data_IF_451039250618
#
_entry.id   IF_451039250618
#
_cell.length_a   1.000
_cell.length_b   1.000
_cell.length_c   1.000
_cell.angle_alpha   90.00
_cell.angle_beta   90.00
_cell.angle_gamma   90.00
#
_symmetry.space_group_name_H-M   'P 1'
#
loop_
_entity.id
_entity.type
_entity.pdbx_description
1 polymer ?
#
# COMPACT_ATOMS: atom_id res chain seq x y z
N UNK A 1 -4.93 -20.22 7.62
CA UNK A 1 -3.81 -21.00 8.47
C UNK A 1 -2.86 -20.14 8.37
N UNK A 2 -2.31 -19.98 9.42
CA UNK A 2 -1.00 -19.23 9.44
C UNK A 2 0.58 -19.75 10.52
N UNK A 3 1.74 -19.84 9.85
CA UNK A 3 3.03 -19.80 10.68
C UNK A 3 3.75 -19.03 11.10
N UNK A 4 4.78 -19.05 11.41
CA UNK A 4 5.32 -17.70 12.54
C UNK A 4 6.56 -18.61 12.84
N UNK A 5 7.98 -18.05 12.71
CA UNK A 5 9.25 -18.52 13.06
C UNK A 5 10.06 -17.48 13.33
N UNK A 6 10.84 -17.83 14.37
CA UNK A 6 11.76 -16.84 14.65
C UNK A 6 13.07 -17.45 14.86
N UNK A 7 14.02 -17.44 14.07
CA UNK A 7 15.43 -17.99 13.94
C UNK A 7 16.38 -16.94 15.37
N UNK A 8 16.11 -17.80 16.50
CA UNK A 8 17.26 -17.51 17.22
C UNK A 8 18.47 -16.95 17.32
N UNK A 9 19.07 -15.84 17.56
CA UNK A 9 20.42 -15.36 17.69
C UNK A 9 20.91 -14.83 16.24
N UNK A 10 20.17 -14.64 15.30
CA UNK A 10 19.86 -14.07 13.74
C UNK A 10 19.12 -13.10 13.68
N UNK A 11 18.27 -12.25 14.46
CA UNK A 11 17.52 -11.36 14.61
C UNK A 11 16.50 -11.38 13.41
N UNK A 12 16.20 -12.78 12.79
CA UNK A 12 15.25 -13.05 11.65
C UNK A 12 14.21 -13.41 12.51
N UNK A 13 12.90 -13.04 11.52
CA UNK A 13 11.63 -13.36 11.91
C UNK A 13 10.77 -13.49 10.91
N UNK A 14 9.97 -14.68 10.50
CA UNK A 14 9.68 -14.44 9.02
C UNK A 14 7.83 -15.52 9.44
N UNK A 15 6.94 -15.36 8.61
CA UNK A 15 5.31 -15.44 8.36
C UNK A 15 5.06 -16.50 7.43
N UNK A 16 4.37 -17.68 7.01
CA UNK A 16 3.47 -17.58 5.98
C UNK A 16 2.38 -17.75 6.24
N UNK A 17 1.32 -17.58 5.20
CA UNK A 17 0.18 -17.07 5.68
C UNK A 17 -0.63 -17.92 4.30
N UNK A 18 -1.99 -18.13 4.75
CA UNK A 18 -3.14 -18.70 3.99
C UNK A 18 -4.49 -18.29 4.24
N UNK A 19 -5.26 -17.77 3.54
CA UNK A 19 -6.81 -17.46 3.34
C UNK A 19 -7.23 -17.83 2.23
N UNK A 20 -8.37 -18.22 2.67
CA UNK A 20 -9.50 -18.54 1.88
C UNK A 20 -10.34 -17.59 1.95
N UNK A 21 -11.18 -16.61 1.17
CA UNK A 21 -11.49 -15.65 1.97
C UNK A 21 -13.01 -15.79 1.13
N UNK A 22 -14.17 -14.72 0.73
CA UNK A 22 -14.36 -14.47 -0.67
C UNK A 22 -14.78 -12.91 -0.79
N UNK A 23 -14.46 -12.53 -1.51
CA UNK A 23 -14.23 -11.20 -2.46
C UNK A 23 -15.42 -10.78 -2.69
N UNK A 24 -15.46 -9.64 -2.31
CA UNK A 24 -16.62 -8.31 -3.13
C UNK A 24 -15.58 -7.98 -3.65
N UNK A 25 -16.09 -8.70 -5.27
CA UNK A 25 -15.36 -7.95 -6.38
C UNK A 25 -15.96 -6.30 -6.37
N UNK A 26 -14.89 -5.77 -6.80
CA UNK A 26 -14.77 -3.96 -6.68
C UNK A 26 -16.14 -3.40 -8.59
N UNK A 27 -15.69 -4.74 -9.41
CA UNK A 27 -16.51 -5.04 -10.15
C UNK A 27 -18.17 -5.07 -10.20
N UNK A 28 -18.85 -4.84 -11.28
CA UNK A 28 -20.20 -5.26 -11.71
C UNK A 28 -20.15 -5.91 -12.55
N UNK A 29 -20.80 -6.91 -12.30
CA UNK A 29 -21.16 -7.77 -13.70
C UNK A 29 -22.45 -7.55 -14.59
N UNK A 30 -22.08 -6.98 -15.66
CA UNK A 30 -23.51 -6.53 -16.93
C UNK A 30 -23.13 -7.71 -17.49
N UNK A 31 -24.27 -7.85 -17.85
CA UNK A 31 -25.12 -9.14 -18.68
C UNK A 31 -26.11 -8.05 -19.67
N UNK A 32 -25.77 -8.28 -21.15
CA UNK A 32 -27.24 -7.59 -21.65
C UNK A 32 -28.06 -8.47 -22.44
N UNK A 33 -29.14 -8.59 -22.23
CA UNK A 33 -30.31 -9.47 -22.98
C UNK A 33 -31.04 -8.69 -23.71
N UNK A 34 -30.73 -8.75 -25.14
CA UNK A 34 -31.55 -7.95 -26.11
C UNK A 34 -33.56 -8.91 -25.22
N UNK A 35 -34.48 -7.58 -26.07
CA UNK A 35 -34.66 -6.54 -26.75
C UNK A 35 -33.76 -5.23 -25.72
N UNK A 36 -34.00 -5.48 -24.10
CA UNK A 36 -33.28 -4.12 -23.68
C UNK A 36 -33.15 -4.49 -22.35
N UNK A 37 -32.75 -5.34 -21.43
CA UNK A 37 -32.75 -5.62 -20.16
C UNK A 37 -31.10 -5.55 -19.99
N UNK A 38 -30.51 -4.51 -19.17
CA UNK A 38 -29.07 -4.77 -18.55
C UNK A 38 -29.23 -5.17 -17.30
N UNK A 39 -28.89 -6.14 -16.71
CA UNK A 39 -28.74 -7.15 -15.48
C UNK A 39 -27.11 -6.53 -15.05
N UNK A 40 -27.27 -5.87 -13.82
CA UNK A 40 -26.09 -5.45 -12.91
C UNK A 40 -25.85 -6.34 -11.67
N UNK A 41 -25.17 -7.51 -11.38
CA UNK A 41 -25.00 -7.98 -10.89
C UNK A 41 -23.62 -7.97 -10.02
N UNK A 42 -23.50 -7.71 -8.57
CA UNK A 42 -22.42 -8.23 -7.94
C UNK A 42 -22.10 -9.26 -6.97
N UNK A 43 -21.22 -10.01 -7.18
CA UNK A 43 -21.40 -11.64 -6.84
C UNK A 43 -19.86 -11.86 -5.69
N UNK A 44 -20.06 -12.46 -5.21
CA UNK A 44 -18.59 -12.70 -4.13
C UNK A 44 -18.06 -13.75 -4.47
N UNK A 45 -16.77 -13.76 -4.77
CA UNK A 45 -15.78 -14.64 -5.94
C UNK A 45 -15.20 -15.40 -4.54
N UNK A 46 -14.98 -16.35 -4.64
CA UNK A 46 -13.78 -16.91 -4.04
C UNK A 46 -12.83 -16.63 -4.31
N UNK A 47 -11.46 -16.07 -3.64
CA UNK A 47 -10.56 -16.13 -3.37
C UNK A 47 -9.23 -16.65 -2.35
N UNK A 48 -8.14 -16.90 -3.15
CA UNK A 48 -7.22 -17.85 -2.18
C UNK A 48 -6.23 -16.75 -1.67
N UNK A 49 -5.89 -15.95 -0.87
CA UNK A 49 -4.83 -15.21 -0.63
C UNK A 49 -3.29 -16.05 0.05
N UNK A 50 -2.25 -16.39 -0.73
CA UNK A 50 -1.48 -16.77 -0.01
C UNK A 50 -0.18 -15.71 0.05
N UNK A 51 0.47 -15.71 1.41
CA UNK A 51 1.59 -14.57 1.56
C UNK A 51 2.11 -14.99 2.52
N UNK A 52 3.52 -14.01 2.95
CA UNK A 52 4.42 -14.52 4.13
C UNK A 52 4.95 -12.91 4.65
N UNK A 53 5.74 -12.88 5.43
CA UNK A 53 6.29 -11.77 5.99
C UNK A 53 7.70 -12.22 6.80
N UNK A 54 8.70 -11.33 6.05
CA UNK A 54 10.07 -11.33 6.68
C UNK A 54 10.30 -9.62 7.74
N UNK A 55 11.14 -10.17 8.55
CA UNK A 55 11.85 -8.98 9.18
C UNK A 55 13.38 -9.22 9.39
N UNK A 56 14.13 -8.85 9.55
CA UNK A 56 15.85 -8.66 9.82
C UNK A 56 16.30 -7.77 10.32
N UNK A 57 16.75 -7.62 11.77
CA UNK A 57 17.90 -6.24 12.01
C UNK A 57 19.35 -7.11 11.68
N UNK A 58 20.06 -6.74 11.11
CA UNK A 58 21.40 -6.33 11.29
C UNK A 58 21.87 -5.85 12.33
N UNK A 59 22.73 -6.61 12.88
CA UNK A 59 23.50 -6.28 14.17
C UNK A 59 24.81 -5.96 14.11
N UNK A 60 25.67 -7.03 12.88
CA UNK A 60 27.33 -7.22 13.06
C UNK A 60 27.29 -7.31 11.41
N UNK A 61 27.05 -6.69 10.48
CA UNK A 61 27.07 -6.56 9.25
C UNK A 61 26.05 -7.38 8.36
N UNK A 62 26.01 -7.20 7.34
CA UNK A 62 26.36 -7.64 5.86
C UNK A 62 27.65 -8.05 5.31
N UNK A 63 27.92 -9.30 4.38
CA UNK A 63 28.84 -9.62 4.51
C UNK A 63 30.37 -8.87 4.69
N UNK A 64 30.62 -8.14 4.87
CA UNK A 64 31.62 -7.49 5.35
C UNK A 64 31.32 -6.54 7.02
N UNK A 65 31.58 -6.84 8.55
CA UNK A 65 31.75 -6.03 9.57
C UNK A 65 31.01 -4.59 9.42
N UNK A 66 29.98 -4.60 9.86
CA UNK A 66 29.73 -3.25 10.22
C UNK A 66 28.98 -2.60 8.89
N UNK A 67 29.25 -3.23 7.54
CA UNK A 67 28.15 -2.64 6.42
C UNK A 67 26.64 -2.82 6.70
N UNK A 68 26.17 -2.24 6.74
CA UNK A 68 24.87 -2.46 7.10
C UNK A 68 23.85 -2.38 8.97
N UNK A 69 25.29 -2.21 9.43
CA UNK A 69 24.92 -2.26 10.50
C UNK A 69 23.56 -1.30 11.12
N UNK A 70 22.54 -1.78 12.44
CA UNK A 70 21.38 -0.94 12.36
C UNK A 70 20.59 -0.70 11.72
N UNK A 71 20.17 -1.34 10.32
CA UNK A 71 19.65 -1.02 9.46
C UNK A 71 18.42 -2.47 10.17
N UNK A 72 17.15 -1.84 9.56
CA UNK A 72 16.46 -3.28 9.67
C UNK A 72 15.54 -3.82 8.55
N UNK A 73 15.83 -4.43 8.37
CA UNK A 73 14.76 -4.49 6.68
C UNK A 73 13.52 -5.55 6.85
N UNK A 74 12.77 -5.39 5.80
CA UNK A 74 11.52 -5.20 6.39
C UNK A 74 10.52 -6.30 5.11
N UNK A 75 10.06 -6.95 5.04
CA UNK A 75 8.94 -7.03 3.63
C UNK A 75 8.05 -8.04 3.58
N UNK A 76 7.08 -8.16 3.23
CA UNK A 76 5.46 -8.41 2.69
C UNK A 76 5.37 -9.40 1.57
N UNK A 77 4.67 -9.99 0.78
CA UNK A 77 4.52 -10.93 -0.14
C UNK A 77 2.94 -11.05 0.16
N UNK A 78 2.15 -10.82 -0.75
CA UNK A 78 0.84 -11.58 -0.77
C UNK A 78 0.60 -11.62 -2.38
N UNK A 79 0.27 -13.02 -2.59
CA UNK A 79 -0.26 -13.23 -3.92
C UNK A 79 -2.06 -14.18 -3.80
N UNK A 80 -2.23 -12.96 -4.59
CA UNK A 80 -3.97 -13.12 -4.66
C UNK A 80 -4.37 -14.06 -5.67
N UNK A 81 -5.44 -15.43 -5.88
CA UNK A 81 -5.73 -15.94 -6.42
C UNK A 81 -7.21 -15.75 -6.67
N UNK A 82 -7.68 -15.28 -8.34
CA UNK A 82 -9.21 -15.63 -8.15
C UNK A 82 -9.91 -14.33 -7.91
N UNK A 83 -9.47 -13.02 -8.22
CA UNK A 83 -9.75 -11.85 -8.14
C UNK A 83 -10.75 -11.38 -9.44
N UNK A 84 -11.13 -10.24 -9.42
CA UNK A 84 -11.79 -9.94 -10.44
C UNK A 84 -11.14 -8.47 -10.88
N UNK A 85 -11.17 -7.45 -11.91
CA UNK A 85 -11.09 -5.94 -12.13
C UNK A 85 -11.63 -6.13 -13.17
N UNK A 86 -12.56 -4.45 -13.34
CA UNK A 86 -12.75 -3.82 -14.24
C UNK A 86 -12.03 -3.95 -15.67
N UNK A 87 -12.07 -3.63 -17.03
CA UNK A 87 -10.98 -3.14 -17.71
C UNK A 87 -11.96 -2.38 -18.83
N UNK A 88 -11.33 -1.41 -19.18
CA UNK A 88 -12.08 -0.35 -20.10
C UNK A 88 -10.89 0.64 -20.77
N UNK A 89 -11.59 1.57 -20.77
CA UNK A 89 -10.96 3.17 -20.70
C UNK A 89 -10.72 4.20 -20.06
N UNK A 90 -9.71 5.24 -19.66
CA UNK A 90 -10.15 6.24 -18.31
C UNK A 90 -11.61 6.79 -18.56
N UNK A 91 -12.86 6.69 -19.66
CA UNK A 91 -13.80 7.39 -19.72
C UNK A 91 -14.57 5.84 -18.85
N UNK A 92 -14.64 4.78 -19.23
CA UNK A 92 -16.01 3.66 -19.64
C UNK A 92 -15.17 2.23 -19.49
N UNK A 93 -16.22 1.94 -18.53
CA UNK A 93 -16.22 -0.01 -18.03
C UNK A 93 -16.25 -0.54 -19.53
N UNK A 94 -15.70 -1.54 -19.48
CA UNK A 94 -16.10 -2.37 -21.16
C UNK A 94 -16.85 -3.41 -20.09
N UNK A 95 -16.25 -4.08 -19.11
CA UNK A 95 -16.17 -5.25 -18.33
C UNK A 95 -15.55 -5.48 -17.15
N UNK A 96 -15.76 -7.12 -17.01
CA UNK A 96 -14.85 -7.42 -15.68
C UNK A 96 -14.03 -8.51 -16.55
N UNK A 97 -12.65 -8.86 -15.61
CA UNK A 97 -12.28 -9.72 -16.38
C UNK A 97 -11.38 -10.18 -14.84
N UNK A 98 -11.42 -11.81 -14.46
CA UNK A 98 -10.21 -12.41 -13.72
C UNK A 98 -9.03 -12.07 -13.80
N UNK A 99 -8.63 -11.71 -12.52
CA UNK A 99 -7.47 -11.43 -12.37
C UNK A 99 -6.24 -11.60 -10.96
N UNK A 100 -5.23 -12.23 -11.64
CA UNK A 100 -4.63 -12.59 -9.99
C UNK A 100 -3.63 -11.61 -9.86
N UNK A 101 -3.32 -11.28 -8.60
CA UNK A 101 -2.68 -9.90 -7.85
C UNK A 101 -1.27 -10.56 -7.55
N UNK A 102 -0.03 -10.26 -7.48
CA UNK A 102 1.06 -10.36 -6.45
C UNK A 102 1.92 -9.35 -5.89
N UNK A 103 1.24 -8.74 -4.94
CA UNK A 103 1.58 -7.29 -4.16
C UNK A 103 2.47 -7.70 -2.96
N UNK A 104 4.07 -7.14 -3.45
CA UNK A 104 4.85 -7.02 -2.18
C UNK A 104 5.50 -5.90 -1.84
N UNK A 105 5.92 -5.53 -0.41
CA UNK A 105 7.01 -4.23 -0.26
C UNK A 105 7.56 -4.82 0.60
N UNK A 106 8.99 -4.03 0.58
CA UNK A 106 10.35 -4.51 0.95
C UNK A 106 10.38 -2.96 1.76
N UNK A 107 10.69 -2.60 2.85
CA UNK A 107 11.59 -1.88 3.96
C UNK A 107 12.76 -2.22 4.72
N UNK A 108 13.11 -0.84 4.18
CA UNK A 108 14.45 -0.12 5.04
C UNK A 108 14.51 0.67 6.32
N UNK A 109 14.69 0.73 7.24
CA UNK A 109 14.48 1.20 8.35
C UNK A 109 15.74 1.46 9.26
N UNK A 110 15.89 2.28 10.07
CA UNK A 110 17.30 2.73 10.74
C UNK A 110 16.86 3.90 11.77
N UNK A 111 16.91 3.89 12.54
CA UNK A 111 17.69 5.50 13.67
C UNK A 111 18.33 5.23 13.25
N UNK A 112 18.91 6.98 13.39
CA UNK A 112 20.01 7.61 13.08
C UNK A 112 20.21 8.45 14.54
N UNK A 113 21.35 8.23 14.77
CA UNK A 113 21.68 9.50 16.13
C UNK A 113 20.70 8.97 17.04
N UNK A 114 20.06 9.49 18.22
CA UNK A 114 18.97 8.90 19.55
C UNK A 114 17.89 9.59 18.25
N UNK A 115 17.43 10.00 17.99
CA UNK A 115 16.23 10.09 17.88
C UNK A 115 15.58 10.28 16.24
N UNK A 116 16.46 10.18 14.93
CA UNK A 116 16.29 10.46 13.82
C UNK A 116 15.39 8.95 13.28
N UNK A 117 14.10 9.24 12.84
CA UNK A 117 13.64 7.43 12.73
C UNK A 117 13.48 7.74 10.80
N UNK A 118 14.02 6.87 10.27
CA UNK A 118 14.00 6.78 8.76
C UNK A 118 13.64 5.74 8.05
N UNK A 119 12.21 5.51 7.46
CA UNK A 119 12.08 4.41 6.89
C UNK A 119 11.50 4.88 5.30
N UNK A 120 12.16 3.81 4.73
CA UNK A 120 11.78 3.76 3.11
C UNK A 120 11.35 2.24 2.91
N UNK A 121 10.40 2.60 1.57
CA UNK A 121 9.31 1.44 1.22
C UNK A 121 9.92 1.33 -0.33
N UNK A 122 9.89 0.53 -0.97
CA UNK A 122 9.44 -0.27 -2.06
C UNK A 122 8.71 -0.81 -2.19
N UNK A 123 7.28 -1.02 -3.00
CA UNK A 123 6.14 -1.78 -3.09
C UNK A 123 5.84 -1.55 -4.53
N UNK A 124 5.57 -2.96 -4.58
CA UNK A 124 5.26 -3.30 -5.94
C UNK A 124 3.76 -4.23 -6.12
N UNK A 125 2.89 -3.79 -7.17
CA UNK A 125 1.57 -4.71 -7.32
C UNK A 125 1.58 -4.99 -8.72
N UNK A 126 1.49 -6.64 -8.82
CA UNK A 126 1.13 -6.74 -10.08
C UNK A 126 -0.03 -7.37 -10.21
N UNK A 127 -0.52 -6.68 -11.12
CA UNK A 127 -2.16 -7.37 -11.78
C UNK A 127 -2.06 -7.98 -13.04
N UNK A 128 -2.54 -9.57 -13.27
CA UNK A 128 -2.24 -10.26 -14.19
C UNK A 128 -3.62 -10.90 -14.49
N UNK A 129 -4.47 -9.92 -15.70
CA UNK A 129 -5.36 -10.89 -16.12
C UNK A 129 -4.95 -12.19 -16.30
N UNK A 130 -6.14 -13.04 -15.97
CA UNK A 130 -5.75 -15.08 -16.35
C UNK A 130 -6.96 -15.37 -17.71
N UNK A 131 -7.45 -14.40 -17.59
CA UNK A 131 -8.74 -14.13 -19.29
C UNK A 131 -8.03 -13.15 -20.35
N UNK A 132 -8.62 -13.68 -21.73
CA UNK A 132 -8.16 -12.60 -22.27
C UNK A 132 -9.30 -11.79 -22.32
N UNK A 133 -8.54 -10.49 -23.00
CA UNK A 133 -9.57 -9.25 -23.50
C UNK A 133 -8.81 -8.78 -24.28
N UNK A 134 -9.51 -7.56 -24.79
CA UNK A 134 -8.51 -6.79 -26.46
C UNK A 134 -7.69 -5.98 -25.73
N UNK A 135 -6.68 -6.05 -25.25
CA UNK A 135 -5.46 -5.35 -24.68
C UNK A 135 -5.00 -4.22 -25.64
N UNK A 136 -5.16 -4.33 -27.15
CA UNK A 136 -4.94 -3.13 -27.69
C UNK A 136 -6.22 -1.87 -27.88
N UNK A 137 -7.09 -1.90 -27.50
CA UNK A 137 -8.16 -1.34 -26.88
C UNK A 137 -8.77 -0.88 -25.61
N UNK A 138 -7.94 -1.55 -24.51
CA UNK A 138 -8.48 -1.75 -23.58
C UNK A 138 -7.26 -1.95 -22.43
N UNK A 139 -7.69 -1.40 -21.39
CA UNK A 139 -6.41 -1.80 -20.13
C UNK A 139 -7.59 -1.87 -18.58
N UNK A 140 -6.67 -2.64 -17.45
CA UNK A 140 -7.29 -3.00 -16.57
C UNK A 140 -7.47 -1.51 -15.88
N UNK A 141 -9.01 -1.36 -15.18
CA UNK A 141 -8.85 -0.39 -14.22
C UNK A 141 -8.62 -0.34 -12.79
N UNK A 142 -8.33 0.79 -12.27
CA UNK A 142 -8.12 0.33 -10.62
C UNK A 142 -9.34 1.01 -10.26
N UNK A 143 -9.66 0.30 -9.25
CA UNK A 143 -10.83 -0.12 -8.30
C UNK A 143 -11.14 1.40 -7.84
N UNK A 144 -10.76 1.90 -7.17
CA UNK A 144 -11.03 3.55 -6.49
C UNK A 144 -11.13 4.67 -7.58
N UNK A 145 -10.01 4.60 -8.27
CA UNK A 145 -10.24 5.92 -9.55
C UNK A 145 -10.51 5.46 -10.62
N UNK A 146 -11.13 4.46 -10.74
CA UNK A 146 -11.40 3.85 -12.77
C UNK A 146 -10.32 4.19 -13.49
N UNK A 147 -9.35 4.84 -12.87
CA UNK A 147 -8.38 5.33 -13.73
C UNK A 147 -7.54 4.29 -14.78
N UNK A 148 -6.61 3.74 -15.73
CA UNK A 148 -5.88 2.86 -16.08
C UNK A 148 -5.06 2.52 -15.06
N UNK A 149 -4.90 0.85 -14.98
CA UNK A 149 -3.76 0.33 -14.02
C UNK A 149 -3.24 -0.33 -15.10
N UNK A 150 -1.62 -0.57 -14.51
CA UNK A 150 -0.64 -1.02 -15.45
C UNK A 150 -0.49 -2.23 -15.09
N UNK A 151 0.06 -3.26 -15.81
CA UNK A 151 0.16 -4.67 -15.25
C UNK A 151 1.31 -4.72 -13.78
N UNK A 152 1.94 -4.15 -13.95
CA UNK A 152 3.09 -3.80 -12.45
C UNK A 152 3.20 -2.15 -12.24
N UNK A 153 2.29 -2.13 -11.06
CA UNK A 153 2.14 -0.62 -10.01
C UNK A 153 3.18 -0.31 -8.98
N UNK A 154 4.21 0.70 -9.30
CA UNK A 154 5.78 0.77 -8.16
C UNK A 154 5.19 2.29 -7.61
N UNK A 155 5.19 1.66 -6.10
CA UNK A 155 4.95 3.03 -5.18
C UNK A 155 6.51 2.65 -4.25
N UNK A 156 7.12 3.98 -4.14
CA UNK A 156 7.89 4.39 -3.19
C UNK A 156 7.37 5.35 -2.00
N UNK A 157 7.78 4.80 -0.90
CA UNK A 157 7.31 5.62 0.65
C UNK A 157 8.83 6.24 1.09
N UNK A 158 8.40 7.47 1.87
CA UNK A 158 9.56 7.37 2.68
C UNK A 158 9.29 8.45 3.73
N UNK A 159 9.65 7.68 4.54
CA UNK A 159 9.03 8.70 6.37
C UNK A 159 10.49 9.10 6.85
N UNK A 160 10.16 10.37 6.97
CA UNK A 160 11.64 10.63 8.18
C UNK A 160 10.24 11.51 9.61
N UNK A 161 11.03 10.77 10.69
CA UNK A 161 10.86 11.37 11.71
C UNK A 161 11.59 11.86 13.10
N UNK A 162 11.36 12.74 13.68
CA UNK A 162 12.10 13.00 15.02
C UNK A 162 11.69 13.24 16.35
N UNK A 163 12.22 13.25 17.36
CA UNK A 163 11.63 13.67 18.83
C UNK A 163 12.09 14.90 19.35
N UNK A 164 11.52 15.34 19.72
CA UNK A 164 12.31 16.63 20.43
C UNK A 164 11.88 16.88 22.02
N UNK A 165 12.00 17.98 22.85
CA UNK A 165 11.74 18.23 24.05
C UNK A 165 11.72 16.83 24.83
N UNK A 166 12.62 15.84 24.91
CA UNK A 166 12.00 14.81 25.84
C UNK A 166 11.05 13.82 25.29
N UNK A 167 10.55 14.00 24.16
CA UNK A 167 10.09 13.06 23.02
C UNK A 167 8.73 13.79 23.09
N UNK A 168 8.21 14.61 23.77
CA UNK A 168 7.02 15.73 23.76
C UNK A 168 7.03 16.62 22.52
N UNK A 169 7.87 16.68 21.55
CA UNK A 169 7.56 17.58 20.14
C UNK A 169 7.77 15.98 18.85
N UNK A 170 7.06 15.94 18.31
CA UNK A 170 6.98 14.77 16.91
C UNK A 170 7.09 15.12 15.87
N UNK A 171 7.49 15.75 15.29
CA UNK A 171 7.60 15.81 14.17
C UNK A 171 8.01 15.19 12.52
N UNK A 172 6.88 14.78 11.73
CA UNK A 172 7.33 13.76 10.85
C UNK A 172 6.76 14.12 9.68
N UNK A 173 7.26 13.72 8.53
CA UNK A 173 6.75 13.56 7.06
C UNK A 173 6.80 12.17 6.30
N UNK A 174 5.65 11.84 5.99
CA UNK A 174 5.77 10.93 5.14
C UNK A 174 5.24 10.89 3.56
N UNK A 175 6.38 10.86 2.75
CA UNK A 175 6.28 11.21 1.28
C UNK A 175 6.02 9.45 0.76
N UNK A 176 4.77 9.51 -0.79
CA UNK A 176 4.70 8.64 -1.13
C UNK A 176 4.66 8.92 -2.46
N UNK A 177 5.09 8.20 -3.30
CA UNK A 177 5.28 8.71 -4.90
C UNK A 177 5.39 7.51 -5.61
N UNK A 178 4.03 7.59 -6.84
CA UNK A 178 3.85 6.61 -7.56
C UNK A 178 4.70 6.91 -8.89
N UNK A 179 5.03 5.12 -9.78
CA UNK A 179 5.78 5.38 -11.10
C UNK A 179 4.62 6.21 -12.00
N UNK A 180 3.78 6.70 -11.76
CA UNK A 180 2.88 7.50 -13.04
C UNK A 180 3.07 8.90 -12.70
N UNK A 181 4.18 9.37 -11.49
CA UNK A 181 4.38 10.22 -11.41
C UNK A 181 2.84 11.11 -10.48
N UNK A 182 2.72 10.72 -9.93
CA UNK A 182 1.32 10.80 -8.68
C UNK A 182 2.45 11.20 -7.16
N UNK A 183 1.70 11.81 -6.24
CA UNK A 183 2.52 11.66 -5.13
C UNK A 183 2.01 12.66 -4.32
N UNK A 184 2.18 12.25 -2.81
CA UNK A 184 1.72 13.00 -2.11
C UNK A 184 3.05 13.23 -0.94
N UNK A 185 2.60 14.26 -0.03
CA UNK A 185 3.25 14.91 0.93
C UNK A 185 2.81 15.05 1.81
N UNK A 186 2.62 14.35 3.23
CA UNK A 186 2.19 14.53 4.79
C UNK A 186 2.94 15.30 5.43
N UNK A 187 3.56 16.00 6.19
CA UNK A 187 3.84 16.38 6.95
C UNK A 187 2.83 16.89 7.74
N UNK A 188 3.49 16.13 9.46
CA UNK A 188 2.65 16.41 10.88
C UNK A 188 3.41 16.90 12.03
N UNK A 189 2.96 17.43 13.23
CA UNK A 189 3.21 17.50 14.01
C UNK A 189 2.71 17.34 15.47
N UNK A 190 3.08 16.45 16.04
CA UNK A 190 2.80 15.89 17.11
C UNK A 190 2.86 16.37 18.65
N UNK A 191 1.99 16.83 19.36
CA UNK A 191 2.62 17.32 20.32
C UNK A 191 2.23 17.00 21.78
N UNK A 192 3.22 16.18 22.87
CA UNK A 192 2.51 15.36 23.90
C UNK A 192 2.07 16.53 25.57
N UNK A 193 0.72 17.16 25.60
CA UNK A 193 0.62 17.87 26.02
C UNK A 193 0.52 17.58 27.42
N UNK A 194 0.18 15.96 27.74
CA UNK A 194 0.66 15.62 29.04
C UNK A 194 0.80 14.08 28.69
N UNK A 195 1.53 12.95 29.77
CA UNK A 195 1.60 11.90 29.23
C UNK A 195 -0.23 10.77 28.82
N UNK A 196 -0.77 11.52 29.00
CA UNK A 196 -2.46 11.16 28.72
C UNK A 196 -3.29 11.48 27.34
N UNK A 197 -2.57 12.98 27.01
CA UNK A 197 -3.20 13.58 26.23
C UNK A 197 -1.95 13.91 25.03
N UNK A 198 -2.17 13.48 23.75
CA UNK A 198 -1.64 13.90 22.38
C UNK A 198 -2.40 14.34 21.35
N UNK A 199 -1.37 15.72 21.28
CA UNK A 199 -2.67 16.31 20.04
C UNK A 199 -1.96 16.39 18.60
N UNK A 200 -2.29 16.65 17.65
CA UNK A 200 -1.99 16.44 16.17
C UNK A 200 -2.33 17.14 15.52
N UNK A 201 -1.50 18.34 14.74
CA UNK A 201 -1.54 19.00 13.09
C UNK A 201 -1.31 18.25 12.03
N UNK A 202 -1.32 18.17 10.68
CA UNK A 202 -1.20 17.67 9.85
C UNK A 202 -1.71 18.04 8.51
N UNK A 203 -0.90 17.95 7.15
CA UNK A 203 -1.05 18.36 6.05
C UNK A 203 -1.36 17.26 5.64
N UNK A 204 -2.11 17.32 4.07
CA UNK A 204 -1.95 15.91 2.81
C UNK A 204 -1.66 16.94 1.78
N UNK A 205 -0.91 17.04 0.97
CA UNK A 205 -0.87 17.65 -0.37
C UNK A 205 -0.56 16.75 -1.78
N UNK A 206 -1.32 16.63 -2.42
CA UNK A 206 -1.54 15.37 -3.44
C UNK A 206 -0.64 16.39 -4.49
N UNK A 207 -0.53 15.72 -5.77
CA UNK A 207 -0.24 16.19 -6.94
C UNK A 207 -0.21 14.99 -8.00
N UNK A 208 -0.49 15.12 -9.11
CA UNK A 208 -0.55 14.36 -10.23
C UNK A 208 -1.95 14.29 -11.28
N UNK A 209 -2.27 13.53 -11.80
CA UNK A 209 -3.64 13.27 -12.86
C UNK A 209 -4.40 12.82 -11.84
N UNK A 210 -5.44 13.03 -12.20
CA UNK A 210 -6.77 13.05 -11.56
C UNK A 210 -7.01 11.25 -11.70
N UNK A 211 -6.67 10.73 -12.85
CA UNK A 211 -6.65 8.87 -13.05
C UNK A 211 -6.03 8.07 -12.09
N UNK A 212 -4.77 8.92 -11.48
CA UNK A 212 -4.31 8.09 -10.67
C UNK A 212 -4.94 8.43 -8.78
N UNK A 213 -3.57 7.96 -8.04
CA UNK A 213 -4.34 7.20 -6.57
C UNK A 213 -4.52 8.56 -5.74
N UNK A 214 -3.37 9.25 -5.95
CA UNK A 214 -3.01 10.82 -5.29
C UNK A 214 -3.69 11.53 -6.40
N UNK A 215 -3.45 11.38 -7.18
CA UNK A 215 -3.93 12.55 -8.31
C UNK A 215 -5.47 13.30 -8.18
N UNK A 216 -6.34 12.63 -8.11
CA UNK A 216 -7.62 12.40 -7.58
C UNK A 216 -7.69 13.59 -6.69
N UNK A 217 -6.83 13.78 -5.88
CA UNK A 217 -6.85 14.59 -4.63
C UNK A 217 -6.09 15.80 -5.01
N UNK A 218 -5.17 16.12 -6.19
CA UNK A 218 -4.69 17.47 -6.55
C UNK A 218 -4.97 18.66 -6.28
N UNK A 219 -6.45 19.20 -6.29
CA UNK A 219 -7.09 20.15 -6.22
C UNK A 219 -8.07 20.43 -4.44
N UNK A 220 -7.47 19.08 -3.92
CA UNK A 220 -8.25 18.89 -2.94
C UNK A 220 -7.24 18.50 -1.40
N UNK A 221 -6.04 19.27 -1.50
CA UNK A 221 -5.39 19.73 -0.57
C UNK A 221 -6.02 18.98 1.50
N UNK A 222 -5.47 19.03 2.03
CA UNK A 222 -6.33 18.74 3.54
C UNK A 222 -5.37 19.06 4.24
N UNK A 223 -5.73 19.74 5.75
CA UNK A 223 -5.39 20.15 6.63
C UNK A 223 -6.62 19.19 7.92
N UNK A 224 -5.60 18.76 8.53
CA UNK A 224 -6.33 17.86 9.74
C UNK A 224 -5.82 18.04 11.37
N UNK A 225 -6.33 17.68 12.05
CA UNK A 225 -6.15 18.18 13.70
C UNK A 225 -6.64 16.80 14.30
N UNK A 226 -5.87 16.29 15.05
CA UNK A 226 -6.18 14.79 15.83
C UNK A 226 -5.92 15.10 17.56
N UNK A 227 -7.11 14.62 18.62
CA UNK A 227 -6.86 14.47 19.58
C UNK A 227 -6.86 13.03 20.06
N UNK A 228 -5.79 13.42 21.00
CA UNK A 228 -6.20 11.36 21.37
C UNK A 228 -5.72 11.60 22.83
N UNK A 229 -6.25 10.68 22.99
CA UNK A 229 -6.46 10.69 25.21
C UNK A 229 -6.27 9.11 25.34
N UNK A 230 -5.29 8.66 26.38
CA UNK A 230 -4.65 6.96 26.71
C UNK A 230 -5.17 7.12 28.30
N UNK A 231 -6.03 6.04 28.56
CA UNK A 231 -6.56 6.16 29.87
C UNK A 231 -5.41 4.66 30.34
#
# INVERSE_FOLDING_TARGET
MRWRQIIEGQGFEYTLNYLHAYDFASSAYTAFVPPASVFVTRRAEGIDVFGGTFSKTITEGIVVPGLGKGWTLRGELAYIKGGAMNFGTDANIQGTVDVDQCNYVLGFDRAFFTNLMFSFQFIQMWAIATEDYDKSQYTLLHGATRGPLDKCETMLTLLVGTDFWHERLKPQVLIIYGDDNDWRISPKVSYEINDQWLATVGLHIFEGKEQHLSGQFDKNDQIFFELKYTF
#
